data_IF_532995679811
#
_entry.id   IF_532995679811
#
_cell.length_a   1.000
_cell.length_b   1.000
_cell.length_c   1.000
_cell.angle_alpha   90.00
_cell.angle_beta   90.00
_cell.angle_gamma   90.00
#
_symmetry.space_group_name_H-M   'P 1'
#
loop_
_entity.id
_entity.type
_entity.pdbx_description
1 polymer ?
#
# COMPACT_ATOMS: atom_id res chain seq x y z
N UNK A 1 26.01 23.87 2.84
CA UNK A 1 25.09 22.70 2.18
C UNK A 1 24.64 21.58 2.64
N UNK A 2 23.66 21.55 3.61
CA UNK A 2 23.12 20.35 4.42
C UNK A 2 21.91 20.57 5.12
N UNK A 3 20.93 19.67 4.75
CA UNK A 3 19.39 19.88 5.25
C UNK A 3 18.96 19.26 4.25
N UNK A 4 18.35 17.77 3.88
CA UNK A 4 18.08 17.11 5.24
C UNK A 4 16.90 16.30 4.80
N UNK A 5 16.35 15.51 4.72
CA UNK A 5 15.53 14.47 4.03
C UNK A 5 14.40 14.36 4.71
N UNK A 6 13.64 15.32 4.93
CA UNK A 6 12.50 15.50 5.51
C UNK A 6 11.28 14.66 4.71
N UNK A 7 11.42 13.29 4.96
CA UNK A 7 10.07 12.25 5.07
C UNK A 7 9.08 12.95 5.80
N UNK A 8 8.02 13.70 5.30
CA UNK A 8 7.00 13.84 5.47
C UNK A 8 6.48 12.87 7.04
N UNK A 9 6.60 13.98 7.70
CA UNK A 9 6.00 13.42 9.04
C UNK A 9 4.62 14.34 9.07
N UNK A 10 3.74 13.28 8.23
CA UNK A 10 2.28 13.39 7.81
C UNK A 10 1.32 13.53 9.57
N UNK A 11 0.75 14.56 9.46
CA UNK A 11 -0.22 15.02 10.59
C UNK A 11 -0.68 13.23 10.85
N UNK A 12 -0.59 13.66 11.90
CA UNK A 12 -1.00 11.96 12.54
C UNK A 12 -3.05 11.87 12.19
N UNK A 13 -3.30 12.59 11.81
CA UNK A 13 -5.10 12.76 11.68
C UNK A 13 -5.10 13.43 10.12
N UNK A 14 -4.00 13.55 9.34
CA UNK A 14 -3.87 14.09 8.02
C UNK A 14 -3.99 12.82 7.35
N UNK A 15 -5.02 12.34 6.61
CA UNK A 15 -4.66 11.11 5.61
C UNK A 15 -3.92 11.73 4.27
N UNK A 16 -3.47 10.40 4.24
CA UNK A 16 -2.34 10.50 2.55
C UNK A 16 -2.82 9.70 1.67
N UNK A 17 -1.71 9.14 0.64
CA UNK A 17 -1.62 7.95 -0.21
C UNK A 17 -0.68 7.03 0.35
N UNK A 18 -0.97 5.90 0.41
CA UNK A 18 0.39 5.17 0.80
C UNK A 18 0.46 3.73 -0.36
N UNK A 19 1.75 3.34 -0.23
CA UNK A 19 1.97 2.32 -1.08
C UNK A 19 2.99 0.93 -0.45
N UNK A 20 1.83 0.07 -0.52
CA UNK A 20 2.41 -1.53 0.19
C UNK A 20 3.43 -2.15 -1.07
N UNK A 21 4.65 -2.52 -0.57
CA UNK A 21 5.34 -3.43 -1.33
C UNK A 21 4.91 -4.67 -0.80
N UNK A 22 4.63 -5.96 -1.86
CA UNK A 22 4.10 -7.27 -1.34
C UNK A 22 4.60 -8.03 -1.94
N UNK A 23 5.42 -8.91 -1.32
CA UNK A 23 5.89 -10.21 -2.49
C UNK A 23 5.07 -11.20 -1.97
N UNK A 24 5.53 -11.47 -3.39
CA UNK A 24 4.42 -13.31 -3.97
C UNK A 24 5.39 -13.82 -4.38
N UNK A 25 5.55 -14.89 -3.31
CA UNK A 25 6.49 -15.89 -3.79
C UNK A 25 5.92 -17.10 -4.52
N UNK A 26 5.08 -17.09 -4.83
CA UNK A 26 4.62 -18.12 -5.75
C UNK A 26 3.38 -17.44 -6.76
N UNK A 27 2.79 -18.19 -8.11
CA UNK A 27 2.09 -18.00 -9.22
C UNK A 27 0.77 -17.48 -8.40
N UNK A 28 -0.18 -16.84 -8.40
CA UNK A 28 -1.45 -16.84 -8.13
C UNK A 28 -2.18 -16.56 -9.08
N UNK A 29 -3.16 -16.91 -8.89
CA UNK A 29 -4.62 -16.58 -9.68
C UNK A 29 -5.81 -15.89 -8.93
N UNK A 30 -5.82 -14.19 -9.22
CA UNK A 30 -7.14 -13.60 -8.42
C UNK A 30 -7.91 -13.22 -9.38
N UNK A 31 -9.41 -13.07 -9.10
CA UNK A 31 -10.20 -12.29 -9.46
C UNK A 31 -10.32 -10.94 -9.06
N UNK A 32 -10.05 -9.84 -10.20
CA UNK A 32 -9.84 -7.98 -10.16
C UNK A 32 -11.06 -7.84 -10.68
N UNK A 33 -12.36 -7.80 -9.87
CA UNK A 33 -13.37 -7.49 -10.18
C UNK A 33 -13.97 -7.36 -11.55
N UNK A 34 -13.88 -5.92 -12.01
CA UNK A 34 -14.59 -6.23 -13.56
C UNK A 34 -13.46 -6.38 -14.25
N UNK A 35 -12.28 -6.71 -14.27
CA UNK A 35 -11.31 -6.89 -15.05
C UNK A 35 -11.10 -8.71 -15.59
N UNK A 36 -12.06 -9.24 -14.36
CA UNK A 36 -12.12 -10.50 -13.91
C UNK A 36 -10.59 -11.67 -13.50
N UNK A 37 -10.10 -12.62 -14.22
CA UNK A 37 -9.68 -13.83 -13.44
C UNK A 37 -7.84 -12.81 -13.99
N UNK A 38 -7.14 -12.86 -13.19
CA UNK A 38 -5.68 -12.33 -13.66
C UNK A 38 -4.50 -13.67 -13.17
N UNK A 39 -3.97 -13.98 -13.58
CA UNK A 39 -2.81 -14.51 -13.26
C UNK A 39 -0.78 -13.63 -13.02
N UNK A 40 -0.93 -13.36 -11.64
CA UNK A 40 0.05 -13.09 -11.10
C UNK A 40 1.43 -13.94 -10.87
N UNK A 41 2.28 -13.82 -11.97
CA UNK A 41 3.76 -14.41 -11.31
C UNK A 41 4.17 -14.07 -10.25
N UNK A 42 5.06 -14.69 -9.90
CA UNK A 42 6.11 -14.52 -8.65
C UNK A 42 7.03 -13.07 -8.73
N UNK A 43 7.01 -12.73 -7.93
CA UNK A 43 7.80 -10.79 -7.51
C UNK A 43 7.35 -10.24 -6.42
N UNK A 44 7.60 -8.89 -6.97
CA UNK A 44 7.30 -7.64 -6.02
C UNK A 44 6.59 -6.74 -6.66
N UNK A 45 5.06 -6.82 -5.87
CA UNK A 45 4.03 -6.03 -6.08
C UNK A 45 4.05 -4.57 -5.25
N UNK A 46 3.38 -3.57 -5.96
CA UNK A 46 2.97 -2.32 -5.27
C UNK A 46 1.45 -2.03 -5.33
N UNK A 47 0.99 -1.96 -4.10
CA UNK A 47 -0.70 -1.59 -4.21
C UNK A 47 -0.48 -0.51 -3.48
N UNK A 48 -0.81 0.47 -4.34
CA UNK A 48 -1.30 1.76 -3.76
C UNK A 48 -2.63 2.38 -3.50
N UNK A 49 -2.80 2.61 -2.23
CA UNK A 49 -4.51 3.21 -1.48
C UNK A 49 -4.44 4.46 -0.81
N UNK A 50 -5.21 5.29 -0.65
CA UNK A 50 -5.74 6.33 0.14
C UNK A 50 -5.81 6.26 1.23
N UNK A 51 -5.51 6.85 1.86
CA UNK A 51 -6.16 7.28 3.47
C UNK A 51 -7.05 8.16 3.56
N UNK A 52 -7.12 9.04 2.88
CA UNK A 52 -8.14 10.36 2.87
C UNK A 52 -9.55 10.70 3.58
N UNK A 53 -10.00 9.42 4.06
CA UNK A 53 -10.99 9.44 4.86
C UNK A 53 -11.32 9.35 6.11
N UNK A 54 -12.22 9.67 6.99
CA UNK A 54 -12.27 9.32 8.70
C UNK A 54 -11.23 8.34 9.19
N UNK A 55 -9.80 8.21 9.54
CA UNK A 55 -9.46 7.13 10.41
C UNK A 55 -7.98 6.99 9.48
N UNK A 56 -7.73 8.22 8.41
CA UNK A 56 -6.03 8.19 8.29
C UNK A 56 -5.83 7.14 7.79
N UNK A 57 -4.32 7.02 8.28
CA UNK A 57 -3.85 6.05 8.25
C UNK A 57 -3.81 4.34 9.00
N UNK A 58 -4.60 4.63 9.83
CA UNK A 58 -5.08 3.26 10.42
C UNK A 58 -5.01 1.36 9.64
N UNK A 59 -5.40 1.88 8.46
CA UNK A 59 -5.97 0.86 7.23
C UNK A 59 -4.17 0.20 7.18
N UNK A 60 -3.35 1.02 6.99
CA UNK A 60 -1.85 0.81 6.89
C UNK A 60 -1.46 -0.19 8.19
N UNK A 61 -1.33 0.42 9.02
CA UNK A 61 -1.70 -0.30 10.28
C UNK A 61 -1.74 -1.56 10.63
N UNK A 62 -3.14 -1.93 10.13
CA UNK A 62 -3.64 -3.19 10.12
C UNK A 62 -3.49 -4.12 9.21
N UNK A 63 -2.50 -3.83 8.06
CA UNK A 63 -1.68 -4.48 7.30
C UNK A 63 -0.44 -5.02 7.98
N UNK A 64 0.22 -4.10 8.61
CA UNK A 64 1.15 -4.58 9.35
C UNK A 64 0.99 -5.67 9.99
N UNK A 65 0.19 -5.93 10.68
CA UNK A 65 -0.26 -6.95 11.76
C UNK A 65 -0.62 -7.74 11.30
N UNK A 66 -0.31 -8.33 9.91
CA UNK A 66 -0.40 -9.65 9.37
C UNK A 66 0.32 -10.18 8.31
#
# INVERSE_FOLDING_TARGET
MSGGAGGDRGDPDGGGTYTLLVELSEPTTIEVGALGEHRLPPGAYAYTGSALGAGGFARVDRHRRT
#
